data_IF_958176765322
#
_entry.id   IF_958176765322
#
_cell.length_a   1.000
_cell.length_b   1.000
_cell.length_c   1.000
_cell.angle_alpha   90.00
_cell.angle_beta   90.00
_cell.angle_gamma   90.00
#
_symmetry.space_group_name_H-M   'P 1'
#
loop_
_entity.id
_entity.type
_entity.pdbx_description
1 polymer ?
#
# COMPACT_ATOMS: atom_id res chain seq x y z
N UNK A 1 -6.14 -16.81 -0.89
CA UNK A 1 -5.67 -17.20 -2.17
C UNK A 1 -4.17 -17.06 -2.29
N UNK A 2 -3.50 -18.56 -2.37
CA UNK A 2 -2.63 -18.67 -1.97
C UNK A 2 -1.00 -17.59 -2.98
N UNK A 3 -1.79 -17.39 -4.15
CA UNK A 3 -1.14 -16.04 -5.19
C UNK A 3 -1.28 -14.74 -4.55
N UNK A 4 -2.13 -14.70 -4.01
CA UNK A 4 -2.25 -13.05 -3.48
C UNK A 4 -1.44 -12.57 -1.97
N UNK A 5 -2.00 -13.92 -1.38
CA UNK A 5 -1.33 -13.57 -0.33
C UNK A 5 0.46 -13.59 -0.29
N UNK A 6 1.31 -14.97 -1.44
CA UNK A 6 2.12 -14.47 -1.31
C UNK A 6 3.16 -13.32 -2.53
N UNK A 7 1.79 -12.96 -3.03
CA UNK A 7 2.15 -11.31 -4.14
C UNK A 7 2.57 -10.34 -2.46
N UNK A 8 1.31 -10.35 -1.96
CA UNK A 8 1.17 -9.09 -0.57
C UNK A 8 2.67 -9.60 0.37
N UNK A 9 2.71 -10.56 0.29
CA UNK A 9 4.02 -10.85 0.97
C UNK A 9 5.68 -10.08 0.59
N UNK A 10 5.56 -10.94 -0.75
CA UNK A 10 6.44 -10.66 -1.49
C UNK A 10 6.43 -8.76 -1.77
N UNK A 11 5.59 -8.08 -1.95
CA UNK A 11 5.87 -7.04 -2.05
C UNK A 11 6.27 -5.71 -0.90
N UNK A 12 5.52 -6.54 0.71
CA UNK A 12 5.83 -6.12 2.06
C UNK A 12 7.36 -6.52 2.46
N UNK A 13 7.91 -7.60 1.35
CA UNK A 13 9.36 -7.87 2.06
C UNK A 13 10.41 -6.73 1.51
N UNK A 14 9.45 -5.99 -0.44
CA UNK A 14 10.30 -5.37 -0.95
C UNK A 14 10.69 -3.93 -0.27
N UNK A 15 9.20 -3.51 0.46
CA UNK A 15 9.10 -2.47 1.07
C UNK A 15 10.35 -2.15 2.55
N UNK A 16 10.17 -3.22 3.09
CA UNK A 16 11.49 -3.32 3.87
C UNK A 16 12.81 -3.43 4.32
N UNK A 17 12.89 -3.91 2.80
CA UNK A 17 14.85 -4.03 2.58
C UNK A 17 15.28 -2.54 2.66
N UNK A 18 14.87 -1.21 2.73
CA UNK A 18 15.44 -0.12 3.08
C UNK A 18 15.53 -0.27 4.40
N UNK A 19 14.52 -0.29 4.94
CA UNK A 19 14.93 0.02 6.81
C UNK A 19 15.83 -1.19 7.57
N UNK A 20 16.07 -2.41 6.89
CA UNK A 20 16.33 -3.30 7.30
C UNK A 20 17.83 -3.15 6.63
N UNK A 21 18.53 -2.33 5.52
CA UNK A 21 19.85 -1.62 5.21
C UNK A 21 19.91 -0.59 6.86
N UNK A 22 19.30 0.06 6.62
CA UNK A 22 19.22 1.45 7.91
C UNK A 22 19.13 0.77 9.37
N UNK A 23 18.83 -0.63 9.91
CA UNK A 23 18.69 -1.08 10.54
C UNK A 23 19.34 -2.02 10.79
N UNK A 24 20.33 -2.48 9.79
CA UNK A 24 21.45 -3.77 9.83
C UNK A 24 21.36 -4.77 11.30
N UNK A 25 22.15 -3.81 11.77
CA UNK A 25 22.40 -4.43 13.22
C UNK A 25 21.46 -5.39 14.04
N UNK A 26 19.58 -5.01 13.57
CA UNK A 26 19.00 -5.91 14.53
C UNK A 26 18.57 -7.00 14.10
N UNK A 27 19.40 -7.00 12.48
CA UNK A 27 19.13 -8.35 11.57
C UNK A 27 20.64 -9.35 11.68
N UNK A 28 21.69 -9.15 12.51
CA UNK A 28 22.42 -9.71 12.26
C UNK A 28 22.27 -11.69 12.47
N UNK A 29 21.28 -11.98 13.75
CA UNK A 29 21.09 -13.08 13.92
C UNK A 29 20.04 -13.84 13.20
N UNK A 30 19.50 -12.71 12.46
CA UNK A 30 18.22 -13.74 11.13
C UNK A 30 18.78 -13.88 10.07
N UNK A 31 19.31 -12.57 9.58
CA UNK A 31 20.10 -13.13 8.30
C UNK A 31 21.03 -12.95 8.44
N UNK A 32 22.08 -14.11 7.52
CA UNK A 32 23.18 -14.56 7.55
C UNK A 32 23.82 -13.35 6.60
N UNK A 33 25.61 -13.30 6.56
CA UNK A 33 26.32 -11.82 6.14
C UNK A 33 25.65 -12.31 4.39
N UNK A 34 25.58 -13.55 3.66
CA UNK A 34 25.55 -13.72 2.22
C UNK A 34 24.45 -12.70 2.33
N UNK A 35 23.43 -13.27 2.49
CA UNK A 35 21.77 -12.78 2.44
C UNK A 35 22.00 -11.03 2.48
N UNK A 36 22.32 -10.74 3.40
CA UNK A 36 22.53 -9.15 4.18
C UNK A 36 23.22 -8.40 2.84
N UNK A 37 24.37 -8.83 2.38
CA UNK A 37 25.13 -8.26 0.70
C UNK A 37 24.92 -8.73 -0.01
N UNK A 38 23.15 -9.31 -0.56
CA UNK A 38 22.66 -9.41 -1.22
C UNK A 38 21.62 -8.54 -1.28
N UNK A 39 21.70 -7.85 0.36
CA UNK A 39 19.90 -7.00 0.29
C UNK A 39 21.16 -5.74 0.27
N UNK A 40 22.17 -5.34 0.53
CA UNK A 40 22.73 -4.24 0.51
C UNK A 40 23.27 -4.14 -1.02
N UNK A 41 23.42 -5.00 -2.02
CA UNK A 41 23.87 -4.71 -3.64
C UNK A 41 22.23 -4.48 -3.95
N UNK A 42 21.21 -4.97 -3.71
CA UNK A 42 19.68 -4.70 -4.49
C UNK A 42 19.87 -2.80 -3.94
N UNK A 43 19.93 -2.47 -2.60
CA UNK A 43 19.56 -1.05 -2.47
C UNK A 43 20.55 0.06 -3.06
N UNK A 44 21.94 -0.42 -3.16
CA UNK A 44 22.90 0.50 -4.08
C UNK A 44 22.30 0.35 -5.39
N UNK A 45 21.79 -1.01 -6.54
CA UNK A 45 21.66 -0.50 -7.61
C UNK A 45 20.00 -0.06 -7.58
N UNK A 46 19.15 0.48 -6.41
CA UNK A 46 18.21 0.89 -6.77
C UNK A 46 18.41 2.60 -6.68
N UNK A 47 19.62 2.94 -5.74
CA UNK A 47 19.92 4.16 -5.57
C UNK A 47 20.53 4.70 -6.62
N UNK A 48 21.21 3.87 -7.69
CA UNK A 48 22.29 4.25 -8.84
C UNK A 48 20.87 4.31 -9.82
N UNK A 49 19.97 3.40 -9.99
CA UNK A 49 18.83 4.12 -10.65
C UNK A 49 18.00 5.19 -10.38
N UNK A 50 17.76 5.13 -9.67
CA UNK A 50 16.81 6.83 -8.55
C UNK A 50 18.09 8.33 -9.21
N UNK A 51 19.18 7.70 -8.59
CA UNK A 51 20.17 8.76 -8.87
C UNK A 51 20.00 9.07 -10.36
N UNK A 52 19.77 8.67 -11.63
CA UNK A 52 20.48 8.55 -12.87
C UNK A 52 21.54 8.07 -12.83
N UNK A 53 22.50 7.78 -12.03
CA UNK A 53 23.61 7.37 -12.63
C UNK A 53 24.35 6.68 -13.80
N UNK A 54 25.16 6.77 -14.51
CA UNK A 54 24.69 6.14 -15.85
C UNK A 54 25.07 4.96 -15.84
N UNK A 55 25.42 3.21 -16.82
CA UNK A 55 25.78 2.68 -16.65
C UNK A 55 26.80 2.18 -16.23
N UNK A 56 28.08 2.71 -16.90
CA UNK A 56 29.64 2.62 -16.02
C UNK A 56 29.71 2.38 -14.57
N UNK A 57 28.70 2.86 -13.88
CA UNK A 57 28.71 3.21 -12.25
C UNK A 57 27.94 1.82 -12.03
N UNK A 58 27.09 0.87 -12.72
CA UNK A 58 26.77 -0.19 -12.46
C UNK A 58 27.98 -1.42 -12.91
N UNK A 59 28.72 -1.24 -13.88
CA UNK A 59 29.11 -2.17 -14.61
C UNK A 59 30.80 -1.92 -13.71
N UNK A 60 31.18 -0.82 -13.43
CA UNK A 60 32.09 -0.91 -11.84
C UNK A 60 31.42 -2.04 -10.43
N UNK A 61 29.92 -1.91 -10.22
CA UNK A 61 29.35 -2.55 -9.66
C UNK A 61 29.48 -3.97 -9.93
N UNK A 62 29.54 -4.28 -10.79
CA UNK A 62 29.22 -5.46 -11.29
C UNK A 62 30.87 -6.49 -11.64
N UNK A 63 31.75 -5.77 -11.89
CA UNK A 63 33.11 -5.82 -12.28
C UNK A 63 33.16 -6.40 -10.27
N UNK A 64 33.33 -5.57 -9.66
CA UNK A 64 33.44 -5.83 -8.09
C UNK A 64 32.66 -7.82 -7.87
N UNK A 65 31.48 -7.80 -8.40
CA UNK A 65 30.79 -9.26 -8.41
C UNK A 65 31.84 -10.94 -8.43
N UNK A 66 31.64 -11.49 -7.43
CA UNK A 66 32.34 -12.95 -8.11
C UNK A 66 31.19 -13.33 -9.19
N UNK A 67 31.58 -13.91 -10.78
CA UNK A 67 31.27 -14.06 -11.69
C UNK A 67 30.04 -14.81 -11.18
N UNK A 68 28.56 -14.79 -11.82
CA UNK A 68 27.54 -15.42 -11.47
C UNK A 68 27.68 -16.47 -12.73
N UNK A 69 28.45 -17.49 -12.76
CA UNK A 69 28.56 -18.62 -14.14
C UNK A 69 27.82 -18.73 -14.40
N UNK A 70 26.56 -18.99 -14.32
CA UNK A 70 25.36 -19.94 -14.53
C UNK A 70 24.20 -19.69 -15.02
N UNK A 71 23.66 -18.29 -15.28
CA UNK A 71 22.63 -17.56 -15.55
C UNK A 71 22.26 -16.56 -16.80
N UNK A 72 23.77 -16.81 -17.11
CA UNK A 72 23.60 -15.57 -18.60
C UNK A 72 22.69 -16.15 -20.24
N UNK A 73 22.24 -17.51 -20.03
CA UNK A 73 21.51 -17.72 -21.11
C UNK A 73 20.67 -17.04 -21.94
N UNK A 74 20.48 -16.07 -21.09
CA UNK A 74 19.62 -15.00 -22.17
C UNK A 74 19.82 -13.59 -21.66
N UNK A 75 20.98 -13.37 -21.85
CA UNK A 75 21.28 -11.83 -21.45
C UNK A 75 22.20 -11.51 -22.97
N UNK A 76 21.65 -11.37 -24.37
CA UNK A 76 22.12 -10.45 -25.30
C UNK A 76 22.95 -9.25 -25.10
N UNK A 77 24.36 -9.53 -24.60
CA UNK A 77 25.48 -8.16 -23.77
C UNK A 77 25.30 -7.80 -25.34
N UNK A 78 24.54 -7.57 -26.58
CA UNK A 78 24.76 -6.73 -27.84
C UNK A 78 23.95 -5.79 -27.35
N UNK A 79 22.99 -5.88 -27.18
CA UNK A 79 21.54 -5.02 -26.73
C UNK A 79 21.60 -3.56 -25.83
N UNK A 80 23.15 -3.07 -26.06
CA UNK A 80 23.82 -2.24 -24.77
C UNK A 80 24.54 -0.49 -25.91
N UNK A 81 23.40 -0.26 -26.43
CA UNK A 81 24.31 0.97 -27.13
C UNK A 81 22.59 1.96 -26.86
N UNK A 82 22.58 2.84 -26.06
CA UNK A 82 21.65 3.96 -25.87
C UNK A 82 19.91 4.34 -25.59
N UNK A 83 19.23 2.76 -26.23
CA UNK A 83 18.15 2.95 -25.49
C UNK A 83 17.82 1.74 -24.58
N UNK A 84 18.99 1.11 -23.96
CA UNK A 84 18.82 -0.19 -23.43
C UNK A 84 19.71 0.21 -21.52
N UNK A 85 20.41 1.32 -21.39
CA UNK A 85 20.50 1.89 -19.94
C UNK A 85 19.18 1.47 -19.01
N UNK A 86 18.39 1.80 -19.35
CA UNK A 86 17.09 1.58 -18.63
C UNK A 86 16.55 0.35 -18.48
N UNK A 87 16.67 -0.44 -19.98
CA UNK A 87 16.23 -2.26 -19.96
C UNK A 87 17.48 -2.87 -19.10
N UNK A 88 18.71 -2.29 -18.89
CA UNK A 88 19.32 -3.27 -18.37
C UNK A 88 19.35 -3.42 -17.05
N UNK A 89 18.70 -1.89 -16.01
CA UNK A 89 18.67 -1.50 -15.06
C UNK A 89 17.86 -2.36 -14.48
N UNK A 90 16.32 -2.33 -15.12
CA UNK A 90 15.18 -2.85 -15.26
C UNK A 90 15.31 -4.45 -14.77
N UNK A 91 16.17 -4.79 -15.32
CA UNK A 91 16.71 -6.60 -15.81
C UNK A 91 17.25 -6.70 -14.41
N UNK A 92 18.63 -6.25 -14.09
CA UNK A 92 19.51 -6.11 -12.96
C UNK A 92 18.59 -5.69 -11.85
N UNK A 93 17.60 -4.94 -11.36
CA UNK A 93 16.71 -4.75 -10.43
C UNK A 93 16.05 -6.09 -10.52
N UNK A 94 15.22 -6.29 -11.31
CA UNK A 94 14.56 -8.04 -11.24
C UNK A 94 15.15 -8.92 -11.16
N UNK A 95 16.50 -8.94 -11.30
CA UNK A 95 17.57 -10.06 -10.51
C UNK A 95 17.87 -9.87 -9.22
N UNK A 96 17.95 -9.01 -9.13
CA UNK A 96 18.61 -8.41 -7.54
C UNK A 96 17.26 -9.19 -6.38
N UNK A 97 16.14 -8.36 -6.82
CA UNK A 97 15.00 -8.53 -6.11
C UNK A 97 14.50 -10.04 -6.10
N UNK A 98 14.44 -11.01 -7.04
CA UNK A 98 14.62 -12.23 -7.14
C UNK A 98 15.23 -13.18 -6.38
N UNK A 99 16.47 -12.89 -6.30
CA UNK A 99 17.72 -13.26 -5.19
C UNK A 99 17.47 -12.77 -3.67
N UNK A 100 17.15 -12.03 -3.52
CA UNK A 100 16.76 -11.56 -2.13
C UNK A 100 15.59 -11.81 -1.82
N UNK A 101 14.16 -11.76 -2.74
CA UNK A 101 13.08 -12.58 -2.32
C UNK A 101 13.42 -14.17 -1.64
N UNK A 102 14.31 -14.76 -2.96
CA UNK A 102 14.78 -16.24 -3.09
C UNK A 102 15.70 -16.48 -1.53
N UNK A 103 16.57 -16.05 -1.33
CA UNK A 103 16.78 -16.53 0.09
C UNK A 103 16.16 -16.10 1.23
N UNK A 104 15.55 -15.07 1.51
CA UNK A 104 14.45 -14.40 2.56
C UNK A 104 13.66 -15.15 2.46
N UNK A 105 12.98 -15.87 1.39
CA UNK A 105 11.72 -16.53 1.46
C UNK A 105 12.11 -18.31 1.63
N UNK A 106 12.90 -19.18 0.78
CA UNK A 106 13.56 -20.19 0.95
C UNK A 106 14.13 -20.24 2.61
N UNK A 107 14.04 -19.81 3.43
CA UNK A 107 14.70 -20.08 5.16
C UNK A 107 13.53 -19.37 6.03
N UNK A 108 12.25 -19.43 5.22
CA UNK A 108 10.92 -18.43 6.35
C UNK A 108 11.33 -17.64 7.01
N UNK A 109 12.57 -16.40 6.56
CA UNK A 109 13.08 -15.25 7.96
C UNK A 109 11.95 -14.29 7.75
N UNK A 110 11.09 -14.04 6.63
CA UNK A 110 9.78 -13.08 6.67
C UNK A 110 8.97 -12.92 8.02
N UNK A 111 9.21 -13.93 8.69
CA UNK A 111 8.02 -13.33 10.09
C UNK A 111 8.84 -12.85 11.11
N UNK A 112 10.39 -13.60 11.19
CA UNK A 112 10.94 -12.94 11.97
C UNK A 112 11.66 -11.51 11.51
N UNK A 113 11.73 -11.21 10.01
CA UNK A 113 12.37 -10.08 10.34
C UNK A 113 11.09 -8.91 10.02
N UNK A 114 9.53 -9.34 9.96
CA UNK A 114 8.10 -8.69 10.35
C UNK A 114 8.18 -8.25 11.42
N UNK A 115 8.65 -9.17 12.51
CA UNK A 115 8.61 -9.19 14.09
C UNK A 115 9.72 -8.51 14.54
N UNK A 116 10.89 -8.46 14.14
CA UNK A 116 12.10 -7.37 14.24
C UNK A 116 11.49 -5.68 14.69
N UNK A 117 11.19 -5.63 13.14
CA UNK A 117 10.57 -4.28 12.57
C UNK A 117 9.12 -3.96 13.17
N UNK A 118 8.45 -4.95 13.80
CA UNK A 118 6.86 -4.17 14.44
C UNK A 118 7.59 -4.18 16.00
N UNK A 119 8.65 -4.77 16.74
CA UNK A 119 8.88 -4.77 17.58
C UNK A 119 9.73 -3.41 18.22
N UNK A 120 10.37 -2.77 17.33
CA UNK A 120 11.12 -1.60 16.93
C UNK A 120 10.22 -0.21 16.55
N UNK A 121 9.09 -0.48 16.46
CA UNK A 121 8.40 0.18 15.55
C UNK A 121 9.05 0.78 14.63
N UNK A 122 9.51 0.09 13.41
CA UNK A 122 10.25 0.26 12.05
C UNK A 122 9.47 -0.35 11.16
N UNK A 123 7.81 -0.49 11.13
CA UNK A 123 7.44 -1.22 9.97
C UNK A 123 7.05 0.02 9.24
N UNK A 124 7.56 -0.07 8.52
CA UNK A 124 7.21 0.85 6.75
C UNK A 124 5.45 0.97 6.58
N UNK A 125 4.76 2.27 6.62
CA UNK A 125 3.77 2.54 6.25
C UNK A 125 3.28 1.56 4.68
N UNK A 126 1.95 0.89 4.48
CA UNK A 126 1.70 0.40 3.30
C UNK A 126 1.76 1.26 2.34
N UNK A 127 2.41 1.17 1.02
CA UNK A 127 2.44 2.27 0.14
C UNK A 127 1.00 1.83 -0.66
N UNK A 128 0.35 2.89 -1.55
CA UNK A 128 -1.19 2.28 -2.36
C UNK A 128 -0.89 1.68 -2.97
N UNK A 129 0.01 1.06 -3.92
CA UNK A 129 -0.33 -0.53 -4.40
C UNK A 129 -0.39 -1.59 -3.64
N UNK A 130 0.27 -1.78 -2.33
CA UNK A 130 0.06 -2.54 -1.23
C UNK A 130 -1.25 -2.73 -0.54
N UNK A 131 -1.56 -1.40 -0.57
CA UNK A 131 -3.09 -1.16 0.02
C UNK A 131 -4.37 -1.58 -1.03
N UNK A 132 -4.23 -1.19 -2.34
CA UNK A 132 -4.64 -1.70 -3.94
C UNK A 132 -4.56 -3.37 -3.89
N UNK A 133 -3.94 -4.03 -3.70
CA UNK A 133 -3.77 -5.52 -4.03
C UNK A 133 -3.97 -6.12 -2.42
N UNK A 134 -4.62 -5.54 -1.27
CA UNK A 134 -4.66 -6.11 -0.45
C UNK A 134 -6.39 -6.04 -0.11
N UNK A 135 -7.09 -4.80 -0.78
CA UNK A 135 -8.48 -4.87 -1.58
C UNK A 135 -8.75 -5.64 -2.70
N UNK A 136 -7.81 -5.83 -3.54
CA UNK A 136 -8.33 -6.78 -4.28
C UNK A 136 -8.04 -8.39 -3.85
N UNK A 137 -7.50 -8.54 -3.01
CA UNK A 137 -7.58 -10.00 -2.36
C UNK A 137 -8.79 -9.95 -1.81
N UNK A 138 -9.15 -9.44 -0.92
CA UNK A 138 -10.32 -8.88 -0.52
C UNK A 138 -11.26 -9.17 -0.78
N UNK A 139 -11.28 -8.30 -2.12
CA UNK A 139 -12.87 -8.23 -3.08
C UNK A 139 -12.46 -9.67 -3.56
N UNK A 140 -11.71 -10.17 -4.52
CA UNK A 140 -11.75 -11.54 -4.99
C UNK A 140 -11.78 -12.44 -3.99
N UNK A 141 -11.54 -12.44 -2.70
CA UNK A 141 -12.08 -13.57 -1.39
C UNK A 141 -13.42 -13.71 -1.53
N UNK A 142 -14.52 -12.44 -1.48
CA UNK A 142 -15.46 -12.03 -0.92
C UNK A 142 -16.52 -12.38 -2.33
N UNK A 143 -15.74 -12.39 -3.80
CA UNK A 143 -16.51 -12.74 -4.82
C UNK A 143 -16.62 -14.35 -5.06
N UNK A 144 -15.65 -15.06 -4.40
CA UNK A 144 -15.32 -16.66 -4.40
C UNK A 144 -15.81 -16.75 -3.13
N UNK A 145 -16.68 -16.57 -2.27
CA UNK A 145 -17.34 -17.19 -0.97
C UNK A 145 -18.36 -16.58 -1.24
N UNK A 146 -18.86 -15.89 -2.27
CA UNK A 146 -20.50 -15.41 -2.52
C UNK A 146 -20.84 -16.38 -3.24
N UNK A 147 -21.85 -16.46 -3.19
CA UNK A 147 -23.09 -17.39 -4.25
C UNK A 147 -22.89 -15.53 -5.17
N UNK A 148 -23.50 -16.45 -6.25
CA UNK A 148 -24.23 -15.43 -7.53
C UNK A 148 -26.15 -14.33 -6.99
N UNK A 149 -26.29 -15.50 -5.69
CA UNK A 149 -27.47 -15.36 -4.94
C UNK A 149 -27.44 -14.33 -4.37
N UNK A 150 -26.79 -14.41 -3.44
CA UNK A 150 -26.09 -13.48 -2.21
C UNK A 150 -25.37 -12.73 -2.41
N UNK A 151 -24.58 -12.38 -3.70
CA UNK A 151 -24.42 -11.08 -4.38
C UNK A 151 -25.82 -10.25 -4.95
N UNK A 152 -26.73 -10.80 -4.77
CA UNK A 152 -28.03 -10.11 -5.32
C UNK A 152 -29.16 -9.69 -4.70
N UNK A 153 -28.61 -10.30 -3.08
CA UNK A 153 -29.37 -10.27 -2.25
C UNK A 153 -28.85 -8.88 -1.74
N UNK A 154 -27.42 -9.05 -1.34
CA UNK A 154 -26.69 -8.10 -0.62
C UNK A 154 -27.17 -6.42 -1.44
N UNK A 155 -27.49 -6.68 -3.02
CA UNK A 155 -27.33 -5.59 -4.19
C UNK A 155 -28.75 -4.92 -3.60
N UNK A 156 -29.77 -6.07 -3.59
CA UNK A 156 -31.37 -5.58 -3.29
C UNK A 156 -31.41 -4.73 -1.76
N UNK A 157 -30.85 -5.76 -0.61
CA UNK A 157 -30.32 -4.83 0.40
C UNK A 157 -30.20 -3.36 0.75
N UNK A 158 -28.69 -3.20 -0.20
CA UNK A 158 -28.35 -1.58 -0.51
C UNK A 158 -29.55 -1.45 -0.77
N UNK A 159 -30.00 -1.07 -2.21
CA UNK A 159 -31.68 -0.33 -2.31
C UNK A 159 -32.29 0.02 -2.01
N UNK A 160 -32.75 -0.95 -0.70
CA UNK A 160 -33.72 -1.26 0.12
C UNK A 160 -33.36 0.43 1.06
N UNK A 161 -32.18 -0.21 1.49
CA UNK A 161 -31.46 0.85 2.55
C UNK A 161 -31.12 2.56 2.03
N UNK A 162 -30.83 2.12 0.72
CA UNK A 162 -30.59 3.66 -0.09
C UNK A 162 -32.19 4.52 0.09
N UNK A 163 -33.18 3.40 -0.55
CA UNK A 163 -34.64 4.36 -0.34
C UNK A 163 -35.20 4.68 1.00
N UNK A 164 -34.77 3.79 1.76
CA UNK A 164 -34.96 4.52 2.98
C UNK A 164 -34.14 5.30 3.59
N UNK A 165 -32.85 5.57 3.18
CA UNK A 165 -32.06 6.95 3.81
C UNK A 165 -32.64 8.06 3.15
N UNK A 166 -32.97 7.84 1.75
CA UNK A 166 -33.38 9.03 0.92
C UNK A 166 -34.79 9.64 1.89
N UNK A 167 -35.62 8.29 1.88
CA UNK A 167 -36.90 8.98 2.49
C UNK A 167 -36.66 9.95 3.77
N UNK A 168 -35.75 9.02 4.96
CA UNK A 168 -35.23 9.60 5.83
C UNK A 168 -34.74 11.29 6.05
N UNK A 169 -33.87 11.22 4.88
CA UNK A 169 -33.50 12.74 4.43
C UNK A 169 -35.13 13.71 4.43
N UNK A 170 -35.45 13.18 4.00
CA UNK A 170 -36.68 14.02 3.11
C UNK A 170 -37.59 14.62 4.64
N UNK A 171 -37.77 13.77 5.79
CA UNK A 171 -38.48 13.58 7.00
C UNK A 171 -37.52 14.89 7.91
N UNK A 172 -36.47 14.49 7.59
CA UNK A 172 -35.57 15.28 8.80
C UNK A 172 -35.63 16.49 8.17
N UNK A 173 -35.03 16.90 7.09
CA UNK A 173 -35.27 18.16 6.12
C UNK A 173 -36.76 19.16 6.19
N UNK A 174 -37.68 17.92 6.29
CA UNK A 174 -39.20 18.75 6.73
C UNK A 174 -39.55 18.91 8.11
N UNK A 175 -39.14 18.45 8.86
CA UNK A 175 -38.71 18.33 10.65
C UNK A 175 -37.56 19.85 10.72
N UNK A 176 -37.12 19.64 10.06
CA UNK A 176 -35.81 20.85 10.27
C UNK A 176 -36.45 22.15 9.91
N UNK A 177 -37.24 22.38 8.34
CA UNK A 177 -38.42 23.60 8.10
C UNK A 177 -39.38 24.08 9.29
N UNK A 178 -40.11 22.96 9.42
CA UNK A 178 -40.72 22.83 10.76
C UNK A 178 -40.77 23.68 11.78
N UNK A 179 -39.26 23.13 12.57
CA UNK A 179 -38.89 23.41 13.41
C UNK A 179 -38.24 24.72 13.34
N UNK A 180 -37.94 25.67 12.55
CA UNK A 180 -37.05 26.81 11.90
C UNK A 180 -38.25 27.81 11.91
N UNK A 181 -39.53 27.71 11.16
CA UNK A 181 -40.54 28.23 10.64
C UNK A 181 -41.46 28.39 12.40
N UNK A 182 -41.25 27.41 13.35
CA UNK A 182 -41.96 27.32 14.90
C UNK A 182 -40.73 28.37 15.27
N UNK A 183 -39.79 28.25 15.34
CA UNK A 183 -38.74 28.92 16.73
C UNK A 183 -38.67 30.62 15.70
N UNK A 184 -39.17 31.02 14.49
CA UNK A 184 -39.05 32.18 13.69
C UNK A 184 -40.63 32.68 14.44
N UNK A 185 -41.79 32.21 14.58
CA UNK A 185 -43.25 32.33 15.00
C UNK A 185 -43.32 32.66 16.45
N UNK A 186 -42.05 31.84 17.47
CA UNK A 186 -42.14 32.35 18.54
C UNK A 186 -41.14 33.13 19.07
N UNK A 187 -40.10 33.87 18.04
CA UNK A 187 -39.33 35.00 18.35
C UNK A 187 -39.94 36.12 17.86
N UNK A 188 -41.41 36.12 16.62
CA UNK A 188 -41.56 37.15 16.35
C UNK A 188 -42.83 37.36 17.85
N UNK A 189 -43.05 36.53 18.11
CA UNK A 189 -44.40 36.74 19.44
C UNK A 189 -43.49 37.22 20.53
N UNK A 190 -42.50 36.68 20.96
CA UNK A 190 -41.12 37.48 21.76
C UNK A 190 -41.36 38.62 21.09
N UNK A 191 -40.73 38.88 20.45
CA UNK A 191 -40.44 40.54 20.19
C UNK A 191 -41.81 41.58 20.09
N UNK A 192 -42.89 40.93 19.65
CA UNK A 192 -44.25 41.81 19.78
C UNK A 192 -44.93 42.08 21.35
N UNK A 193 -44.39 41.09 22.48
CA UNK A 193 -44.50 40.92 23.79
C UNK A 193 -43.57 42.19 24.42
N UNK A 194 -42.14 41.98 23.86
CA UNK A 194 -41.12 43.07 24.60
C UNK A 194 -41.22 44.34 23.96
N UNK A 195 -41.77 44.49 22.96
CA UNK A 195 -41.78 46.01 22.53
C UNK A 195 -43.17 46.68 23.15
N UNK A 196 -44.27 45.67 23.38
CA UNK A 196 -45.08 46.05 23.77
C UNK A 196 -45.43 46.62 25.26
N UNK A 197 -43.92 45.82 25.69
CA UNK A 197 -43.83 46.25 27.36
C UNK A 197 -42.56 47.48 27.74
N UNK A 198 -41.90 47.87 26.57
CA UNK A 198 -41.43 48.98 25.99
C UNK A 198 -41.94 50.10 25.76
N UNK A 199 -43.54 50.06 25.58
CA UNK A 199 -44.27 51.15 25.46
C UNK A 199 -44.90 51.58 26.22
N UNK A 200 -45.20 50.42 27.04
CA UNK A 200 -45.95 50.57 28.77
C UNK A 200 -45.28 50.75 29.84
N UNK A 201 -44.12 51.00 29.78
CA UNK A 201 -42.66 52.20 30.91
C UNK A 201 -42.37 53.57 30.71
#
# INVERSE_FOLDING_TARGET
MVVFDDLVQKMELIEMLPVIVSHADLFKNVIDTETMNEVYRHEELKQAYETNSSIRTISNIIEKLPQFENYTRRFDQSLSYNANENIAYHYYIQQSIRNVLRRLLQHNRFDAVKLILKNNNLLPPPKDLMRVLKMLRDSAMERFLTTPLEEREKVDQMKNLNIRLSSNEAVIAKLEKELSDAVAERDAEVSQTLGIFIFLN
#
